data_IF_319704268128
#
_entry.id   IF_319704268128
#
_cell.length_a   1.000
_cell.length_b   1.000
_cell.length_c   1.000
_cell.angle_alpha   90.00
_cell.angle_beta   90.00
_cell.angle_gamma   90.00
#
_symmetry.space_group_name_H-M   'P 1'
#
loop_
_entity.id
_entity.type
_entity.pdbx_description
1 polymer ?
#
# COMPACT_ATOMS: atom_id res chain seq x y z
N UNK A 1 10.43 9.42 4.53
CA UNK A 1 10.02 8.20 3.39
C UNK A 1 11.02 7.33 3.13
N UNK A 2 12.47 7.69 3.57
CA UNK A 2 14.11 7.04 2.58
C UNK A 2 14.96 7.09 4.10
N UNK A 3 15.23 6.41 4.14
CA UNK A 3 16.82 6.55 4.74
C UNK A 3 18.19 6.74 4.48
N UNK A 4 18.18 5.77 3.21
CA UNK A 4 19.59 5.82 2.35
C UNK A 4 19.31 6.92 1.55
N UNK A 5 20.67 7.72 1.22
CA UNK A 5 20.82 8.99 0.40
C UNK A 5 19.70 8.70 -1.32
N UNK A 6 20.45 7.94 -1.02
CA UNK A 6 19.96 7.31 -3.00
C UNK A 6 18.62 7.31 -3.40
N UNK A 7 17.74 6.30 -2.26
CA UNK A 7 15.64 6.50 -2.07
C UNK A 7 16.07 7.64 -1.92
N UNK A 8 16.44 8.46 -0.66
CA UNK A 8 15.88 9.69 -0.32
C UNK A 8 15.82 10.37 -1.24
N UNK A 9 16.95 10.88 -2.24
CA UNK A 9 16.82 11.77 -3.23
C UNK A 9 16.24 11.59 -4.52
N UNK A 10 15.52 10.06 -4.45
CA UNK A 10 14.75 10.02 -5.50
C UNK A 10 13.33 10.14 -5.02
N UNK A 11 13.16 10.01 -3.56
CA UNK A 11 11.26 9.82 -3.26
C UNK A 11 11.11 11.41 -2.57
N UNK A 12 12.09 12.23 -1.83
CA UNK A 12 11.75 13.06 -1.43
C UNK A 12 12.07 14.05 -1.91
N UNK A 13 13.62 14.19 -3.24
CA UNK A 13 13.67 15.32 -4.05
C UNK A 13 14.41 16.44 -2.82
N UNK A 14 14.83 16.31 -1.89
CA UNK A 14 15.61 17.39 -0.74
C UNK A 14 15.90 18.85 -1.68
N UNK A 15 16.50 19.85 -0.94
CA UNK A 15 17.20 20.48 -0.88
C UNK A 15 18.66 20.54 -0.73
N UNK A 16 19.34 20.30 -1.36
CA UNK A 16 21.05 19.76 -1.54
C UNK A 16 21.57 20.18 -0.03
N UNK A 17 21.19 21.12 0.83
CA UNK A 17 21.85 21.55 1.87
C UNK A 17 21.26 20.21 3.21
N UNK A 18 20.24 19.49 2.54
CA UNK A 18 19.95 18.04 3.32
C UNK A 18 20.19 17.19 3.40
N UNK A 19 20.37 16.04 4.15
CA UNK A 19 20.57 14.74 4.27
C UNK A 19 19.60 13.99 5.88
N UNK A 20 19.60 12.54 4.99
CA UNK A 20 19.03 12.13 6.13
C UNK A 20 19.25 12.15 7.91
N UNK A 21 20.32 11.73 7.99
CA UNK A 21 21.23 11.73 9.18
C UNK A 21 21.07 12.86 9.94
N UNK A 22 20.99 14.35 9.51
CA UNK A 22 20.87 15.35 9.88
C UNK A 22 19.14 15.58 10.37
N UNK A 23 18.36 15.13 9.37
CA UNK A 23 17.08 15.00 9.48
C UNK A 23 16.06 14.21 10.82
N UNK A 24 17.36 12.76 10.33
CA UNK A 24 16.74 11.92 11.45
C UNK A 24 17.18 12.37 13.09
N UNK A 25 18.50 12.89 13.20
CA UNK A 25 19.14 13.51 14.63
C UNK A 25 17.72 14.71 14.60
N UNK A 26 17.64 15.69 14.21
CA UNK A 26 16.91 16.55 14.42
C UNK A 26 15.11 15.84 14.96
N UNK A 27 14.82 14.75 14.48
CA UNK A 27 13.62 14.04 14.93
C UNK A 27 13.93 13.90 15.95
N UNK A 28 15.07 13.30 16.79
CA UNK A 28 15.33 12.07 17.90
C UNK A 28 15.67 13.59 19.00
N UNK A 29 15.82 14.65 18.32
CA UNK A 29 16.00 16.00 19.69
C UNK A 29 14.86 16.90 19.59
N UNK A 30 13.73 17.17 18.32
CA UNK A 30 12.17 17.31 18.63
C UNK A 30 11.45 16.13 19.49
N UNK A 31 11.82 14.99 19.73
CA UNK A 31 11.30 13.78 20.30
C UNK A 31 11.10 13.66 21.73
N UNK A 32 12.87 14.21 22.09
CA UNK A 32 13.15 14.42 23.63
C UNK A 32 12.59 15.90 23.91
N UNK A 33 12.19 16.82 23.17
CA UNK A 33 12.16 18.31 24.16
C UNK A 33 10.48 18.24 23.88
N UNK A 34 9.94 17.76 22.83
CA UNK A 34 8.48 18.22 22.79
C UNK A 34 7.80 17.31 23.66
N UNK A 35 6.90 17.55 24.51
CA UNK A 35 6.07 17.02 25.50
C UNK A 35 4.32 16.11 24.92
N UNK A 36 4.50 16.24 23.95
CA UNK A 36 2.95 15.98 23.04
C UNK A 36 3.08 15.03 22.37
N UNK A 37 2.45 13.91 21.50
CA UNK A 37 2.52 12.70 20.84
C UNK A 37 3.19 13.09 19.71
N UNK A 38 4.13 12.26 19.25
CA UNK A 38 4.95 12.24 17.90
C UNK A 38 4.41 11.42 16.98
N UNK A 39 3.58 11.53 15.77
CA UNK A 39 3.63 10.23 14.92
C UNK A 39 4.50 10.98 13.66
N UNK A 40 4.62 9.73 13.32
CA UNK A 40 5.96 9.52 12.34
C UNK A 40 4.95 9.10 10.89
N UNK A 41 5.03 9.65 9.77
CA UNK A 41 4.16 9.02 8.67
C UNK A 41 5.39 8.15 7.71
N UNK A 42 5.44 7.09 7.40
CA UNK A 42 5.82 6.57 6.42
C UNK A 42 5.00 6.05 4.85
N UNK A 43 5.53 6.75 3.82
CA UNK A 43 4.98 7.21 2.52
C UNK A 43 5.33 6.34 1.70
N UNK A 44 4.67 5.02 1.46
CA UNK A 44 5.44 3.76 0.91
C UNK A 44 5.05 4.01 -0.44
N UNK A 45 6.14 3.57 -1.02
CA UNK A 45 6.04 3.47 -2.72
C UNK A 45 7.26 2.35 -3.33
N UNK A 46 5.56 1.18 -3.68
CA UNK A 46 6.63 -0.08 -3.86
C UNK A 46 7.59 -0.23 -5.07
N UNK A 47 8.28 -0.92 -5.02
CA UNK A 47 9.98 -0.89 -5.86
C UNK A 47 10.75 0.52 -5.63
N UNK A 48 10.47 1.33 -4.93
CA UNK A 48 11.35 2.59 -4.68
C UNK A 48 12.02 2.90 -3.25
N UNK A 49 11.26 2.22 -2.00
CA UNK A 49 11.53 2.49 -0.72
C UNK A 49 10.97 1.60 -0.04
N UNK A 50 10.80 0.37 -0.42
CA UNK A 50 10.39 -1.12 0.24
C UNK A 50 11.38 -2.10 -0.22
N UNK A 51 12.60 -1.48 -0.46
CA UNK A 51 13.56 -2.70 -0.74
C UNK A 51 13.87 -3.34 0.79
N UNK A 52 14.50 -4.72 1.08
CA UNK A 52 14.38 -5.26 2.37
C UNK A 52 15.72 -4.19 2.68
N UNK A 53 16.71 -3.89 2.05
CA UNK A 53 17.49 -3.29 2.78
C UNK A 53 17.74 -1.41 3.31
N UNK A 54 15.85 -1.32 3.01
CA UNK A 54 15.64 0.30 2.87
C UNK A 54 14.35 -0.14 4.25
N UNK A 55 13.90 -1.01 4.20
CA UNK A 55 13.18 -1.39 4.96
C UNK A 55 13.80 -1.44 7.00
N UNK A 56 14.89 -2.18 6.38
CA UNK A 56 15.64 -2.42 7.62
C UNK A 56 16.35 -1.05 7.75
N UNK A 57 16.82 -0.22 7.50
CA UNK A 57 17.42 0.98 7.36
C UNK A 57 16.42 2.03 8.23
N UNK A 58 15.06 2.04 7.73
CA UNK A 58 13.60 2.79 8.02
C UNK A 58 13.52 2.08 9.77
N UNK A 59 13.61 0.80 10.01
CA UNK A 59 13.03 -0.01 11.01
C UNK A 59 13.94 0.64 12.33
N UNK A 60 15.70 0.59 12.07
CA UNK A 60 16.79 1.30 12.73
C UNK A 60 16.10 2.43 13.08
N UNK A 61 16.21 3.61 11.94
CA UNK A 61 15.72 4.83 12.14
C UNK A 61 14.73 5.26 13.11
N UNK A 62 13.07 4.66 12.97
CA UNK A 62 12.07 4.56 13.47
C UNK A 62 12.74 4.44 15.20
N UNK A 63 12.92 3.11 15.81
CA UNK A 63 13.73 2.96 16.85
C UNK A 63 15.08 3.84 17.46
N UNK A 64 15.48 4.30 16.76
CA UNK A 64 15.90 5.73 17.20
C UNK A 64 15.37 6.61 17.57
N UNK A 65 14.64 7.11 16.57
CA UNK A 65 13.47 8.23 16.92
C UNK A 65 12.64 8.09 18.03
N UNK A 66 12.27 6.89 18.11
CA UNK A 66 11.04 6.42 19.34
C UNK A 66 9.74 7.08 19.28
N UNK A 67 9.06 7.51 17.64
CA UNK A 67 7.59 7.84 18.05
C UNK A 67 6.65 7.47 19.12
N UNK A 68 5.54 8.29 19.19
CA UNK A 68 4.70 7.41 19.91
C UNK A 68 3.94 6.29 18.78
N UNK A 69 3.52 6.89 17.59
CA UNK A 69 2.88 6.10 16.18
C UNK A 69 3.82 6.20 14.93
N UNK A 70 3.45 4.76 14.30
CA UNK A 70 4.09 4.73 12.78
C UNK A 70 2.85 5.20 12.00
N UNK A 71 2.72 5.77 10.99
CA UNK A 71 1.72 5.43 9.73
C UNK A 71 2.31 5.41 9.18
N UNK A 72 1.66 4.03 7.92
CA UNK A 72 2.32 3.79 7.13
C UNK A 72 1.16 4.20 5.84
N UNK A 73 1.48 4.89 5.06
CA UNK A 73 0.28 5.51 4.07
C UNK A 73 0.85 5.29 2.26
N UNK A 74 0.38 5.06 1.54
CA UNK A 74 0.59 5.22 0.24
C UNK A 74 0.04 6.45 -0.58
N UNK A 75 0.35 6.48 -2.27
CA UNK A 75 -0.75 7.31 -2.50
C UNK A 75 -2.17 7.24 -3.34
N UNK A 76 -3.15 8.11 -2.87
CA UNK A 76 -3.96 7.79 -2.77
C UNK A 76 -4.84 7.60 -4.32
N UNK A 77 -4.25 8.00 -5.37
CA UNK A 77 -4.39 8.33 -6.85
C UNK A 77 -3.11 7.64 -7.52
N UNK A 78 -3.15 7.21 -8.82
CA UNK A 78 -2.39 6.83 -9.77
C UNK A 78 -1.55 8.44 -10.32
N UNK A 79 -0.12 8.14 -10.22
CA UNK A 79 0.21 9.37 -10.71
C UNK A 79 0.49 9.81 -12.03
N UNK A 80 -0.45 11.14 -12.83
CA UNK A 80 -0.29 10.97 -14.43
C UNK A 80 0.82 11.01 -14.77
N UNK A 81 1.55 10.10 -16.09
CA UNK A 81 3.16 9.79 -16.23
C UNK A 81 4.04 9.28 -15.90
N UNK A 82 3.68 8.75 -14.23
CA UNK A 82 4.87 8.08 -13.64
C UNK A 82 4.12 6.79 -13.20
N UNK A 83 4.99 5.64 -13.44
CA UNK A 83 4.45 4.21 -13.39
C UNK A 83 4.77 4.15 -11.95
N UNK A 84 4.38 5.05 -11.19
CA UNK A 84 4.61 4.49 -9.43
C UNK A 84 3.07 3.50 -9.33
N UNK A 85 3.88 2.46 -8.39
CA UNK A 85 2.90 1.39 -8.38
C UNK A 85 2.22 1.90 -6.78
N UNK A 86 0.70 2.15 -7.00
CA UNK A 86 0.24 2.32 -5.54
C UNK A 86 0.23 1.02 -4.25
N UNK A 87 0.73 0.86 -2.97
CA UNK A 87 0.69 -0.03 -2.32
C UNK A 87 -0.71 -0.37 -1.97
N UNK A 88 -1.63 -1.55 -2.18
CA UNK A 88 -2.60 -2.09 -1.25
C UNK A 88 -2.31 -1.95 -0.10
N UNK A 89 -3.47 -1.85 0.47
CA UNK A 89 -4.13 -2.51 1.78
C UNK A 89 -3.19 -3.66 2.65
N UNK A 90 -3.74 -4.56 1.38
CA UNK A 90 -2.81 -5.86 2.09
C UNK A 90 -1.30 -5.99 2.29
N UNK A 91 -0.35 -4.93 1.26
CA UNK A 91 0.55 -4.82 1.47
C UNK A 91 0.80 -4.34 2.89
N UNK A 92 0.27 -2.78 2.65
CA UNK A 92 0.83 -2.18 4.15
C UNK A 92 0.64 -2.64 5.22
N UNK A 93 -0.16 -3.77 5.20
CA UNK A 93 -0.46 -4.71 6.63
C UNK A 93 0.77 -5.52 7.11
N UNK A 94 0.76 -6.31 5.61
CA UNK A 94 2.48 -6.98 5.53
C UNK A 94 3.25 -5.78 6.13
N UNK A 95 3.89 -4.52 5.86
CA UNK A 95 4.66 -3.93 6.30
C UNK A 95 4.34 -3.94 7.99
N UNK A 96 3.14 -3.24 8.29
CA UNK A 96 2.76 -3.09 9.64
C UNK A 96 3.55 -3.97 10.63
N UNK A 97 3.20 -5.43 9.86
CA UNK A 97 3.53 -6.85 10.64
C UNK A 97 5.05 -6.87 10.65
N UNK A 98 5.66 -6.57 9.99
CA UNK A 98 7.49 -6.20 10.05
C UNK A 98 7.89 -5.11 10.77
N UNK A 99 7.29 -4.34 11.51
CA UNK A 99 7.17 -3.06 12.54
C UNK A 99 6.91 -3.27 13.23
N UNK A 100 5.90 -4.43 13.69
CA UNK A 100 5.61 -4.78 14.92
C UNK A 100 6.28 -4.95 16.37
N UNK A 101 7.68 -5.85 15.81
CA UNK A 101 8.59 -6.24 16.69
C UNK A 101 9.58 -4.82 17.33
N UNK A 102 9.21 -3.61 16.55
CA UNK A 102 9.85 -2.19 17.37
C UNK A 102 9.28 -2.01 18.22
N UNK A 103 8.12 -2.36 18.88
CA UNK A 103 7.70 -1.89 20.00
C UNK A 103 6.61 -0.95 19.93
N UNK A 104 6.67 -0.09 18.49
CA UNK A 104 6.05 1.54 18.34
C UNK A 104 4.65 0.85 17.44
N UNK A 105 3.50 1.57 17.94
CA UNK A 105 2.46 1.35 17.33
C UNK A 105 2.36 1.67 16.11
N UNK A 106 1.94 0.86 15.12
CA UNK A 106 1.96 1.28 13.79
C UNK A 106 0.69 0.68 13.42
N UNK A 107 0.37 1.71 12.50
CA UNK A 107 -1.47 1.81 11.89
C UNK A 107 -1.01 2.06 10.73
N UNK A 108 -1.97 1.58 9.47
CA UNK A 108 -2.51 1.52 8.07
C UNK A 108 -3.47 2.75 8.08
N UNK A 109 -2.96 4.09 7.69
CA UNK A 109 -3.82 5.13 7.20
C UNK A 109 -4.28 5.72 5.58
N UNK A 110 -3.99 4.42 4.90
CA UNK A 110 -3.74 4.90 3.44
C UNK A 110 -5.32 5.09 3.63
N UNK A 111 -6.12 6.10 2.99
CA UNK A 111 -7.43 6.44 2.28
C UNK A 111 -7.67 5.36 0.71
N UNK A 112 -6.99 4.61 0.58
CA UNK A 112 -7.33 3.64 -0.58
C UNK A 112 -8.74 3.42 0.27
N UNK A 113 -9.97 3.42 -0.67
CA UNK A 113 -10.64 2.38 0.22
C UNK A 113 -10.77 1.11 -0.18
N UNK A 114 -10.96 -0.11 0.80
CA UNK A 114 -11.08 -1.37 0.21
C UNK A 114 -11.89 -1.59 -0.46
N UNK A 115 -10.96 -1.35 -1.95
CA UNK A 115 -11.93 -1.06 -3.25
C UNK A 115 -12.25 -2.77 -3.86
N UNK A 116 -11.42 -3.86 -2.55
CA UNK A 116 -12.32 -5.20 -2.34
C UNK A 116 -13.59 -5.67 -2.43
N UNK A 117 -14.17 -4.87 -1.47
CA UNK A 117 -15.14 -5.44 -0.52
C UNK A 117 -16.16 -4.28 -1.50
N UNK A 118 -16.18 -3.13 -2.13
CA UNK A 118 -17.24 -2.67 -2.85
C UNK A 118 -16.87 -2.93 -4.15
N UNK A 119 -15.56 -3.23 -5.18
CA UNK A 119 -15.70 -3.71 -6.08
C UNK A 119 -16.26 -5.86 -6.19
N UNK A 120 -16.15 -6.23 -4.81
CA UNK A 120 -16.20 -7.64 -5.03
C UNK A 120 -17.96 -7.52 -5.03
N UNK A 121 -18.92 -7.03 -4.41
CA UNK A 121 -19.82 -6.78 -4.49
C UNK A 121 -20.52 -5.98 -5.41
N UNK A 122 -19.97 -5.08 -5.87
CA UNK A 122 -20.37 -4.75 -7.56
C UNK A 122 -20.28 -5.19 -8.66
N UNK A 123 -19.27 -6.40 -8.47
CA UNK A 123 -18.79 -7.55 -9.45
C UNK A 123 -20.35 -8.63 -9.32
N UNK A 124 -20.16 -9.04 -7.92
CA UNK A 124 -21.11 -10.10 -7.84
C UNK A 124 -21.89 -9.18 -8.22
N UNK A 125 -23.05 -8.62 -7.85
CA UNK A 125 -23.99 -7.61 -8.38
C UNK A 125 -23.90 -7.32 -9.86
N UNK A 126 -22.48 -7.67 -10.29
CA UNK A 126 -22.85 -7.37 -12.00
C UNK A 126 -23.33 -8.78 -12.92
N UNK A 127 -22.70 -10.08 -12.10
CA UNK A 127 -22.48 -11.63 -12.20
C UNK A 127 -24.12 -11.35 -11.86
N UNK A 128 -24.97 -11.27 -10.91
CA UNK A 128 -26.21 -11.27 -10.82
C UNK A 128 -26.40 -13.16 -11.14
N UNK A 129 -27.60 -13.23 -12.00
CA UNK A 129 -28.21 -14.28 -12.73
C UNK A 129 -27.77 -14.60 -14.21
N UNK A 130 -26.95 -13.83 -14.59
CA UNK A 130 -26.10 -14.42 -15.72
C UNK A 130 -25.13 -14.39 -16.16
N UNK A 131 -24.73 -15.18 -17.15
CA UNK A 131 -22.97 -15.20 -17.49
C UNK A 131 -22.57 -13.82 -18.04
N UNK A 132 -21.48 -13.53 -17.45
CA UNK A 132 -20.66 -12.07 -18.03
C UNK A 132 -19.12 -12.44 -18.69
N UNK A 133 -19.38 -11.79 -19.74
CA UNK A 133 -17.56 -12.04 -20.39
C UNK A 133 -16.84 -11.42 -19.19
N UNK A 134 -15.50 -11.86 -18.97
CA UNK A 134 -14.25 -11.45 -18.97
C UNK A 134 -14.06 -9.26 -19.12
N UNK A 135 -14.01 -9.64 -20.07
CA UNK A 135 -14.05 -7.84 -21.00
C UNK A 135 -15.18 -7.34 -20.46
N UNK A 136 -16.22 -7.63 -20.22
CA UNK A 136 -17.21 -6.43 -19.61
C UNK A 136 -17.12 -6.35 -18.19
N UNK A 137 -16.41 -7.44 -17.40
CA UNK A 137 -15.93 -7.15 -16.04
C UNK A 137 -14.75 -6.19 -15.98
N UNK A 138 -13.61 -6.38 -16.62
CA UNK A 138 -12.74 -5.16 -16.86
C UNK A 138 -13.05 -3.86 -17.54
N UNK A 139 -14.08 -4.14 -18.13
CA UNK A 139 -14.36 -2.66 -18.66
C UNK A 139 -14.81 -1.41 -17.50
N UNK A 140 -15.47 -2.38 -16.83
CA UNK A 140 -16.43 -1.48 -15.99
C UNK A 140 -15.60 -1.28 -14.40
N UNK A 141 -14.79 -2.62 -14.22
CA UNK A 141 -13.79 -2.52 -12.97
C UNK A 141 -12.34 -2.54 -13.47
N UNK A 142 -11.65 -1.48 -13.12
CA UNK A 142 -9.98 -1.78 -13.09
C UNK A 142 -9.28 -2.48 -12.03
N UNK A 143 -8.27 -3.56 -12.92
CA UNK A 143 -7.51 -4.65 -11.80
C UNK A 143 -8.30 -5.16 -11.19
N UNK A 144 -9.45 -5.56 -11.49
CA UNK A 144 -10.39 -6.68 -10.85
C UNK A 144 -9.97 -8.57 -10.88
N UNK A 145 -8.60 -8.78 -11.80
CA UNK A 145 -8.42 -10.25 -12.07
C UNK A 145 -7.94 -11.17 -10.40
N UNK A 146 -7.24 -10.07 -9.48
CA UNK A 146 -7.39 -10.92 -8.57
C UNK A 146 -8.93 -11.15 -6.99
N UNK A 147 -9.37 -10.27 -7.57
CA UNK A 147 -10.75 -10.25 -7.38
C UNK A 147 -11.73 -11.25 -7.39
N UNK A 148 -11.31 -11.51 -8.74
CA UNK A 148 -12.11 -12.41 -9.58
C UNK A 148 -11.28 -13.92 -9.34
N UNK A 149 -10.73 -13.81 -8.93
CA UNK A 149 -9.62 -14.76 -9.04
C UNK A 149 -9.69 -15.48 -7.35
N UNK A 150 -9.53 -14.58 -6.84
CA UNK A 150 -10.04 -14.72 -5.41
C UNK A 150 -11.63 -15.26 -5.28
N UNK A 151 -12.66 -14.97 -5.57
CA UNK A 151 -14.00 -14.97 -6.09
C UNK A 151 -14.25 -16.68 -6.11
N UNK A 152 -13.63 -16.93 -7.55
CA UNK A 152 -13.53 -18.03 -7.68
C UNK A 152 -13.11 -19.59 -6.97
N UNK A 153 -11.81 -19.10 -6.31
CA UNK A 153 -11.24 -20.07 -5.47
C UNK A 153 -11.98 -20.33 -4.31
N UNK A 154 -12.75 -19.18 -3.98
CA UNK A 154 -13.17 -18.87 -2.56
C UNK A 154 -15.03 -19.77 -3.51
N UNK A 155 -15.06 -20.29 -4.34
CA UNK A 155 -16.39 -20.57 -4.59
C UNK A 155 -17.85 -20.16 -4.94
N UNK A 156 -17.47 -18.86 -5.15
CA UNK A 156 -18.36 -17.63 -5.34
C UNK A 156 -18.77 -17.71 -6.43
N UNK A 157 -17.79 -17.45 -7.34
CA UNK A 157 -18.27 -17.36 -8.74
C UNK A 157 -18.02 -18.86 -9.41
N UNK A 158 -18.14 -18.86 -10.59
CA UNK A 158 -17.90 -19.73 -11.60
C UNK A 158 -17.53 -19.56 -12.89
N UNK A 159 -16.26 -20.42 -13.64
CA UNK A 159 -15.92 -20.22 -14.71
C UNK A 159 -16.08 -20.79 -15.73
N UNK A 160 -17.05 -20.35 -16.87
CA UNK A 160 -17.32 -20.94 -18.24
C UNK A 160 -16.33 -20.63 -19.87
N UNK A 161 -15.72 -21.42 -20.39
CA UNK A 161 -15.33 -20.86 -21.52
C UNK A 161 -16.23 -21.62 -23.02
N UNK A 162 -16.55 -20.18 -23.51
CA UNK A 162 -17.15 -20.12 -24.61
C UNK A 162 -16.34 -20.04 -25.65
N UNK A 163 -15.65 -20.33 -26.72
CA UNK A 163 -15.33 -19.23 -28.13
C UNK A 163 -14.17 -18.77 -27.75
N UNK A 164 -13.09 -19.68 -26.92
CA UNK A 164 -12.15 -18.68 -26.17
C UNK A 164 -12.10 -17.63 -25.45
N UNK A 165 -13.25 -17.58 -25.27
CA UNK A 165 -13.97 -16.24 -24.05
C UNK A 165 -13.99 -16.69 -23.18
N UNK A 166 -13.69 -16.40 -21.39
CA UNK A 166 -14.12 -16.70 -20.31
C UNK A 166 -15.06 -16.20 -19.37
N UNK A 167 -15.80 -16.52 -19.02
CA UNK A 167 -17.37 -15.91 -18.94
C UNK A 167 -17.73 -16.48 -17.40
N UNK A 168 -17.95 -15.50 -16.75
CA UNK A 168 -18.17 -15.67 -14.57
C UNK A 168 -19.86 -15.66 -14.37
N UNK A 169 -20.09 -16.05 -13.70
CA UNK A 169 -21.42 -16.12 -13.02
C UNK A 169 -21.23 -16.48 -12.01
N UNK A 170 -22.05 -15.96 -10.50
CA UNK A 170 -22.64 -16.54 -9.81
C UNK A 170 -22.87 -18.52 -9.47
N UNK A 171 -22.28 -19.05 -8.43
CA UNK A 171 -22.51 -19.95 -8.34
C UNK A 171 -23.65 -20.38 -7.51
#
# INVERSE_FOLDING_TARGET
DAVSNLVFNKVNKPESSLNNEKIIDGLCEFKREYKGQMWLEFFVVPGINDSVSELKLMKEAIVKINPDRLQLNSLDRPSPGNNVVIADRNYLEKLKDYFSDTGILTEVISRIPQKNGVVEEEILKLLGNKDVAIEEIKNKFNACEDIISGLTLAGKIEMTEKDGVSFYRLK
#
